data_IF_499100928449
#
_entry.id   IF_499100928449
#
_cell.length_a   1.000
_cell.length_b   1.000
_cell.length_c   1.000
_cell.angle_alpha   90.00
_cell.angle_beta   90.00
_cell.angle_gamma   90.00
#
_symmetry.space_group_name_H-M   'P 1'
#
loop_
_entity.id
_entity.type
_entity.pdbx_description
1 polymer ?
#
# COMPACT_ATOMS: atom_id res chain seq x y z
N UNK A 1 11.56 -18.77 -5.21
CA UNK A 1 10.77 -17.76 -4.38
C UNK A 1 10.56 -18.30 -2.98
N UNK A 2 9.69 -19.08 -2.79
CA UNK A 2 9.12 -19.39 -1.30
C UNK A 2 10.08 -19.06 -0.40
N UNK A 3 11.55 -19.93 -0.83
CA UNK A 3 12.59 -19.40 0.26
C UNK A 3 13.40 -18.35 0.53
N UNK A 4 13.40 -17.59 -0.62
CA UNK A 4 13.76 -16.18 -0.67
C UNK A 4 12.68 -15.39 0.35
N UNK A 5 11.55 -15.52 0.17
CA UNK A 5 10.72 -14.88 1.01
C UNK A 5 11.02 -15.31 2.32
N UNK A 6 10.68 -16.76 2.72
CA UNK A 6 10.94 -17.14 4.16
C UNK A 6 12.19 -16.62 4.60
N UNK A 7 13.30 -16.09 3.88
CA UNK A 7 14.72 -15.81 4.24
C UNK A 7 14.32 -13.92 4.54
N UNK A 8 13.69 -13.94 3.63
CA UNK A 8 13.35 -12.26 3.97
C UNK A 8 12.81 -11.70 5.00
N UNK A 9 11.36 -12.78 5.04
CA UNK A 9 10.91 -12.51 6.15
C UNK A 9 11.66 -12.76 7.88
N UNK A 10 12.44 -13.75 7.82
CA UNK A 10 13.23 -14.11 8.89
C UNK A 10 14.04 -12.88 9.41
N UNK A 11 14.79 -11.98 8.06
CA UNK A 11 15.69 -10.92 8.59
C UNK A 11 15.12 -9.54 9.46
N UNK A 12 13.26 -9.73 9.08
CA UNK A 12 12.82 -8.69 9.92
C UNK A 12 12.68 -8.95 11.07
N UNK A 13 13.21 -10.01 11.65
CA UNK A 13 13.08 -10.74 13.00
C UNK A 13 13.65 -9.36 13.95
N UNK A 14 12.64 -8.61 14.58
CA UNK A 14 13.29 -7.73 15.73
C UNK A 14 13.48 -6.39 15.35
N UNK A 15 13.20 -6.09 14.03
CA UNK A 15 13.20 -4.86 13.51
C UNK A 15 12.06 -3.93 13.45
N UNK A 16 12.17 -2.58 13.15
CA UNK A 16 10.82 -2.10 13.14
C UNK A 16 9.80 -2.29 12.30
N UNK A 17 10.23 -3.24 10.84
CA UNK A 17 9.57 -3.60 10.06
C UNK A 17 8.46 -4.47 10.68
N UNK A 18 8.48 -5.06 11.66
CA UNK A 18 7.46 -6.25 12.08
C UNK A 18 6.10 -5.41 12.96
N UNK A 19 7.09 -4.41 13.82
CA UNK A 19 6.12 -3.44 14.51
C UNK A 19 5.42 -2.62 13.62
N UNK A 20 6.00 -1.93 12.30
CA UNK A 20 4.90 -1.08 11.59
C UNK A 20 3.97 -2.02 11.41
N UNK A 21 4.45 -3.39 10.36
CA UNK A 21 3.32 -4.14 10.22
C UNK A 21 2.28 -4.72 10.55
N UNK A 22 2.48 -5.35 12.06
CA UNK A 22 1.38 -5.75 12.91
C UNK A 22 0.52 -5.04 13.75
N UNK A 23 1.45 -3.87 14.74
CA UNK A 23 1.50 -3.21 15.84
C UNK A 23 0.59 -1.78 15.25
N UNK A 24 0.55 -1.28 14.04
CA UNK A 24 0.49 0.21 13.69
C UNK A 24 -0.92 -0.54 13.02
N UNK A 25 -1.17 -0.95 12.15
CA UNK A 25 -2.77 -1.26 11.76
C UNK A 25 -3.79 -1.78 13.00
N UNK A 26 -3.34 -2.15 13.60
CA UNK A 26 -4.28 -2.49 14.93
C UNK A 26 -4.75 -1.18 15.87
N UNK A 27 -3.39 0.02 16.36
CA UNK A 27 -3.67 0.80 16.65
C UNK A 27 -4.53 2.08 16.08
N UNK A 28 -4.41 2.03 14.49
CA UNK A 28 -4.88 2.65 13.69
C UNK A 28 -6.32 2.32 13.95
N UNK A 29 -7.01 1.08 13.30
CA UNK A 29 -7.87 0.73 13.67
C UNK A 29 -8.75 0.39 14.82
N UNK A 30 -7.87 0.48 16.24
CA UNK A 30 -8.68 0.70 17.34
C UNK A 30 -9.28 2.47 17.56
N UNK A 31 -8.54 3.39 17.25
CA UNK A 31 -8.46 4.33 17.30
C UNK A 31 -9.17 4.90 16.44
N UNK A 32 -10.16 4.31 15.30
CA UNK A 32 -11.11 5.13 14.36
C UNK A 32 -12.34 4.07 15.46
N UNK A 33 -12.40 2.64 15.37
CA UNK A 33 -13.26 2.08 16.27
C UNK A 33 -13.80 2.85 17.64
N UNK A 34 -12.71 3.57 18.06
CA UNK A 34 -12.96 4.33 19.49
C UNK A 34 -13.76 5.71 19.06
N UNK A 35 -13.12 6.26 17.87
CA UNK A 35 -13.84 7.54 17.39
C UNK A 35 -15.51 7.30 17.00
N UNK A 36 -15.77 6.03 15.78
CA UNK A 36 -16.77 6.31 15.94
C UNK A 36 -17.85 5.45 16.95
N UNK A 37 -17.27 4.88 17.57
CA UNK A 37 -17.86 4.21 19.12
C UNK A 37 -18.74 5.13 19.94
N UNK A 38 -18.04 6.51 19.83
CA UNK A 38 -18.34 8.17 20.99
C UNK A 38 -19.56 9.03 19.68
N UNK A 39 -19.94 8.47 18.71
CA UNK A 39 -20.57 9.42 17.82
C UNK A 39 -21.71 8.59 17.32
N UNK A 40 -23.01 9.25 17.58
CA UNK A 40 -24.18 8.80 17.22
C UNK A 40 -24.44 9.29 15.85
N UNK A 41 -25.15 8.59 15.30
CA UNK A 41 -25.45 8.50 13.79
C UNK A 41 -24.27 8.08 12.45
N UNK A 42 -23.65 7.68 12.94
CA UNK A 42 -22.15 7.16 12.10
C UNK A 42 -22.90 6.46 11.12
N UNK A 43 -23.03 6.42 9.46
CA UNK A 43 -23.31 5.36 8.36
C UNK A 43 -21.72 4.91 8.06
N UNK A 44 -22.09 3.44 7.72
CA UNK A 44 -21.01 2.98 7.22
C UNK A 44 -20.14 3.47 5.85
N UNK A 45 -21.39 3.81 5.13
CA UNK A 45 -20.41 4.39 4.32
C UNK A 45 -19.48 5.66 4.57
N UNK A 46 -20.03 6.59 5.48
CA UNK A 46 -19.17 7.74 6.46
C UNK A 46 -17.69 6.76 6.70
N UNK A 47 -17.42 5.57 7.48
CA UNK A 47 -16.83 4.59 7.77
C UNK A 47 -15.93 4.55 6.82
N UNK A 48 -16.56 3.92 5.57
CA UNK A 48 -15.86 3.57 4.32
C UNK A 48 -15.42 4.40 3.70
N UNK A 49 -15.76 5.79 3.43
CA UNK A 49 -14.72 6.65 2.67
C UNK A 49 -13.78 7.64 3.46
N UNK A 50 -14.09 7.58 5.04
CA UNK A 50 -13.12 8.44 5.81
C UNK A 50 -12.18 7.36 5.75
N UNK A 51 -12.43 5.84 6.44
CA UNK A 51 -11.26 4.92 6.12
C UNK A 51 -10.49 4.57 5.36
N UNK A 52 -10.90 4.17 4.19
CA UNK A 52 -10.21 4.12 3.09
C UNK A 52 -9.45 5.36 2.35
N UNK A 53 -10.01 6.80 2.71
CA UNK A 53 -9.33 7.65 1.99
C UNK A 53 -8.02 7.75 2.55
N UNK A 54 -8.16 7.94 4.36
CA UNK A 54 -7.07 8.25 5.08
C UNK A 54 -6.08 7.04 4.94
N UNK A 55 -6.35 5.62 4.72
CA UNK A 55 -5.61 4.66 4.85
C UNK A 55 -4.54 4.80 3.49
N UNK A 56 -5.62 5.17 2.39
CA UNK A 56 -4.59 4.85 0.76
C UNK A 56 -3.90 6.49 0.49
N UNK A 57 -4.72 7.18 1.38
CA UNK A 57 -3.70 8.99 0.77
C UNK A 57 -2.60 9.05 1.67
N UNK A 58 -2.71 8.73 3.31
CA UNK A 58 -1.64 8.79 4.17
C UNK A 58 -1.18 7.70 4.83
N UNK A 59 -2.19 6.64 5.24
CA UNK A 59 -1.26 5.76 5.29
C UNK A 59 -0.16 4.69 4.68
N UNK A 60 -0.72 4.56 3.75
CA UNK A 60 -0.17 3.86 2.23
C UNK A 60 1.17 4.26 1.66
N UNK A 61 1.47 5.64 1.47
CA UNK A 61 2.14 6.71 0.39
C UNK A 61 3.71 6.83 1.98
N UNK A 62 3.10 6.60 3.68
CA UNK A 62 4.12 6.25 4.21
C UNK A 62 4.79 5.25 4.97
N UNK A 63 3.80 4.54 5.21
CA UNK A 63 4.13 2.94 5.13
C UNK A 63 5.23 2.39 4.50
N UNK A 64 4.94 2.29 3.07
CA UNK A 64 5.45 2.02 1.72
C UNK A 64 6.86 2.43 1.62
N UNK A 65 6.98 4.06 2.15
CA UNK A 65 7.96 4.83 2.24
C UNK A 65 9.00 4.22 3.46
N UNK A 66 8.12 4.27 5.04
CA UNK A 66 8.76 3.45 6.16
C UNK A 66 9.53 1.99 5.56
N UNK A 67 8.93 1.28 5.59
CA UNK A 67 8.60 -0.05 5.20
C UNK A 67 10.25 -0.41 4.21
N UNK A 68 10.29 0.35 2.63
CA UNK A 68 11.17 -0.15 2.10
C UNK A 68 12.20 0.52 2.51
N UNK A 69 12.08 1.97 3.01
CA UNK A 69 13.10 1.84 4.05
C UNK A 69 13.97 1.49 4.83
N UNK A 70 13.16 1.10 5.37
CA UNK A 70 13.65 0.00 6.81
C UNK A 70 14.35 -1.33 6.07
N UNK A 71 13.56 -1.98 5.24
CA UNK A 71 14.25 -3.33 4.83
C UNK A 71 15.24 -2.79 3.77
N UNK A 72 15.51 -1.71 3.04
CA UNK A 72 16.63 -2.01 2.80
C UNK A 72 18.19 -1.24 3.85
N UNK A 73 17.65 -0.56 4.66
CA UNK A 73 18.66 -0.16 5.69
C UNK A 73 19.06 -1.10 6.72
N UNK A 74 18.36 -1.79 7.08
CA UNK A 74 18.61 -3.23 7.71
C UNK A 74 20.02 -3.75 7.01
N UNK A 75 19.79 -3.97 5.61
CA UNK A 75 20.98 -4.53 4.88
C UNK A 75 21.97 -4.02 4.72
N UNK A 76 22.31 -2.38 4.60
CA UNK A 76 23.28 -1.71 4.72
C UNK A 76 23.78 -1.93 6.12
N UNK A 77 23.22 -2.22 7.34
CA UNK A 77 23.78 -2.18 8.59
C UNK A 77 24.35 -3.57 8.70
N UNK A 78 23.45 -4.87 8.07
CA UNK A 78 24.45 -5.95 8.04
C UNK A 78 25.50 -5.93 6.96
N UNK A 79 26.07 -5.27 6.72
CA UNK A 79 27.85 -5.23 6.45
C UNK A 79 27.47 -4.59 4.95
N UNK A 80 27.07 -3.77 4.83
CA UNK A 80 26.72 -2.66 3.59
C UNK A 80 26.37 -3.14 2.54
N UNK A 81 25.94 -3.89 2.07
CA UNK A 81 25.12 -4.66 1.15
C UNK A 81 25.89 -6.56 1.00
N UNK A 82 26.79 -6.72 1.42
CA UNK A 82 28.05 -6.99 0.93
C UNK A 82 27.10 -9.01 1.29
N UNK A 83 26.36 -9.23 2.02
CA UNK A 83 25.51 -10.38 2.27
C UNK A 83 24.77 -10.43 1.21
N UNK A 84 23.63 -10.13 0.30
CA UNK A 84 23.49 -10.23 -0.68
C UNK A 84 23.88 -9.73 -2.01
N UNK A 85 25.18 -8.94 -2.64
CA UNK A 85 25.74 -8.74 -3.22
C UNK A 85 26.64 -9.63 -4.33
N UNK A 86 27.17 -10.79 -2.54
CA UNK A 86 27.84 -11.80 -3.21
C UNK A 86 27.81 -13.29 -2.95
N UNK A 87 26.33 -13.14 -3.21
CA UNK A 87 24.89 -14.29 -2.49
C UNK A 87 25.36 -14.97 -4.12
N UNK A 88 24.83 -16.49 -3.94
CA UNK A 88 25.02 -17.25 -5.29
C UNK A 88 23.69 -16.98 -5.66
N UNK A 89 22.76 -16.22 -5.18
CA UNK A 89 21.53 -15.81 -5.35
C UNK A 89 21.14 -14.89 -6.42
N UNK A 90 20.48 -14.68 -7.76
CA UNK A 90 20.46 -14.12 -8.76
C UNK A 90 20.00 -12.91 -8.36
N UNK A 91 20.87 -11.39 -8.37
CA UNK A 91 19.90 -10.21 -8.49
C UNK A 91 18.93 -9.76 -8.39
N UNK A 92 18.48 -10.41 -9.74
CA UNK A 92 16.85 -10.12 -9.90
C UNK A 92 15.50 -11.31 -8.89
N UNK A 93 15.94 -12.14 -8.21
CA UNK A 93 15.90 -13.09 -7.07
C UNK A 93 15.59 -12.19 -6.26
N UNK A 94 16.87 -11.93 -5.46
CA UNK A 94 17.35 -10.60 -4.04
C UNK A 94 15.99 -9.69 -4.34
N UNK A 95 16.00 -8.80 -5.43
CA UNK A 95 15.31 -7.69 -6.24
C UNK A 95 13.37 -7.99 -5.93
N UNK A 96 13.47 -9.05 -6.58
CA UNK A 96 11.94 -10.04 -6.44
C UNK A 96 11.52 -10.25 -4.99
N UNK A 97 12.54 -10.64 -3.87
CA UNK A 97 12.12 -11.39 -2.73
C UNK A 97 11.83 -10.07 -2.08
N UNK A 98 12.33 -8.80 -2.17
CA UNK A 98 12.31 -7.93 -1.24
C UNK A 98 11.02 -7.23 -1.86
N UNK A 99 10.67 -6.82 -2.98
CA UNK A 99 9.51 -6.63 -3.52
C UNK A 99 7.74 -7.53 -3.22
N UNK A 100 8.01 -8.49 -3.00
CA UNK A 100 7.07 -9.61 -2.16
C UNK A 100 7.27 -9.12 -0.99
N UNK A 101 8.30 -8.95 -0.02
CA UNK A 101 8.19 -8.92 1.59
C UNK A 101 7.48 -7.78 1.75
N UNK A 102 7.54 -6.84 0.91
CA UNK A 102 6.47 -5.50 0.78
C UNK A 102 5.21 -5.31 0.82
N UNK A 103 4.71 -6.39 -0.61
CA UNK A 103 3.36 -6.88 -0.86
C UNK A 103 2.77 -7.31 0.38
N UNK A 104 3.82 -8.36 0.59
CA UNK A 104 3.13 -9.21 1.76
C UNK A 104 2.79 -8.23 3.15
N UNK A 105 3.67 -7.54 3.73
CA UNK A 105 3.80 -6.29 4.62
C UNK A 105 2.63 -5.35 4.22
N UNK A 106 2.15 -4.72 3.22
CA UNK A 106 1.47 -3.91 3.37
C UNK A 106 -0.14 -4.56 3.50
N UNK A 107 -0.17 -5.79 2.52
CA UNK A 107 -1.05 -6.68 2.20
C UNK A 107 -1.60 -6.87 4.09
N UNK A 108 -0.50 -7.60 4.90
CA UNK A 108 -1.00 -7.54 5.92
C UNK A 108 -1.39 -6.51 7.18
N UNK A 109 -1.18 -5.18 6.90
CA UNK A 109 -1.41 -4.08 7.55
C UNK A 109 -2.48 -3.35 7.17
N UNK A 110 -3.23 -4.04 5.68
CA UNK A 110 -4.44 -3.51 5.31
C UNK A 110 -4.91 -4.32 5.46
N UNK A 111 -5.24 -5.59 5.80
CA UNK A 111 -6.03 -6.60 5.65
C UNK A 111 -6.37 -6.53 7.62
N UNK A 112 -5.11 -6.77 8.36
CA UNK A 112 -5.74 -6.39 9.92
C UNK A 112 -6.10 -5.31 10.03
N UNK A 113 -6.05 -4.16 9.70
CA UNK A 113 -6.61 -3.09 9.80
C UNK A 113 -8.15 -2.89 9.70
N UNK A 114 -8.63 -3.51 8.34
CA UNK A 114 -9.91 -3.40 7.77
C UNK A 114 -10.53 -4.65 8.54
N UNK A 115 -10.15 -5.56 9.39
CA UNK A 115 -11.19 -6.90 9.66
C UNK A 115 -10.95 -6.06 11.04
N UNK A 116 -10.21 -5.28 11.81
CA UNK A 116 -10.45 -4.39 13.19
C UNK A 116 -11.60 -3.81 12.95
N UNK A 117 -11.46 -3.00 12.15
CA UNK A 117 -12.57 -2.05 11.65
C UNK A 117 -13.73 -2.69 11.19
N UNK A 118 -13.99 -3.50 10.52
CA UNK A 118 -15.28 -4.49 10.87
C UNK A 118 -16.01 -4.94 11.26
N UNK A 119 -14.83 -5.44 12.56
CA UNK A 119 -15.53 -6.17 13.55
C UNK A 119 -15.80 -5.21 14.52
N UNK A 120 -15.17 -3.95 15.13
CA UNK A 120 -15.76 -2.90 15.20
C UNK A 120 -17.37 -2.24 14.98
N UNK A 121 -17.23 -1.68 14.24
CA UNK A 121 -18.59 -1.61 13.71
C UNK A 121 -19.44 -2.67 13.99
N UNK A 122 -19.47 -4.23 13.60
CA UNK A 122 -20.17 -4.95 13.85
C UNK A 122 -20.96 -4.90 15.03
N UNK A 123 -20.00 -4.60 16.38
CA UNK A 123 -20.12 -4.37 17.74
C UNK A 123 -21.07 -3.29 17.95
N UNK A 124 -20.38 -1.87 17.25
CA UNK A 124 -21.22 -0.61 17.23
C UNK A 124 -23.06 -0.74 16.59
N UNK A 125 -22.98 -1.24 15.43
CA UNK A 125 -24.35 -1.71 14.85
C UNK A 125 -24.42 -2.49 14.29
N UNK A 126 -24.83 -3.44 15.13
CA UNK A 126 -25.81 -5.29 14.49
C UNK A 126 -26.00 -5.12 13.17
N UNK A 127 -25.74 -6.30 12.34
CA UNK A 127 -26.60 -6.15 10.91
C UNK A 127 -25.84 -5.15 10.07
N UNK A 128 -25.28 -4.73 9.94
CA UNK A 128 -24.69 -3.55 8.32
C UNK A 128 -23.57 -4.95 7.43
N UNK A 129 -24.29 -5.78 6.56
CA UNK A 129 -23.69 -6.69 5.59
C UNK A 129 -22.63 -6.48 4.96
N UNK A 130 -21.45 -5.12 5.39
CA UNK A 130 -20.57 -4.39 4.42
C UNK A 130 -19.32 -4.63 4.45
N UNK A 131 -18.91 -6.31 4.90
CA UNK A 131 -17.93 -6.85 4.90
C UNK A 131 -17.21 -7.03 3.70
N UNK A 132 -17.78 -7.46 2.60
CA UNK A 132 -17.49 -7.79 1.12
C UNK A 132 -16.96 -6.32 0.50
N UNK A 133 -17.50 -5.39 0.61
CA UNK A 133 -17.30 -4.48 0.45
C UNK A 133 -16.06 -3.69 0.60
N UNK A 134 -16.14 -3.75 1.96
CA UNK A 134 -14.56 -3.69 2.92
C UNK A 134 -13.67 -3.76 2.85
N UNK A 135 -13.57 -5.52 2.30
CA UNK A 135 -12.53 -6.24 2.11
C UNK A 135 -12.01 -6.54 0.59
N UNK A 136 -13.40 -6.25 -0.33
CA UNK A 136 -12.65 -5.95 -1.52
C UNK A 136 -12.08 -4.45 -2.21
N UNK A 137 -12.55 -3.39 -1.42
CA UNK A 137 -11.80 -2.22 -1.24
C UNK A 137 -10.61 -2.33 -0.52
N UNK A 138 -9.86 -3.53 0.14
CA UNK A 138 -8.85 -3.29 0.95
C UNK A 138 -7.99 -4.23 -0.36
N UNK A 139 -8.69 -5.15 -1.11
CA UNK A 139 -7.54 -5.66 -1.93
C UNK A 139 -7.42 -4.66 -3.03
N UNK A 140 -8.29 -3.53 -3.43
CA UNK A 140 -7.69 -2.78 -4.80
C UNK A 140 -6.82 -1.51 -3.58
N UNK A 141 -6.80 -1.32 -2.72
CA UNK A 141 -6.13 -0.14 -2.21
C UNK A 141 -4.38 -1.14 -2.52
N UNK A 142 -4.26 -2.20 -1.74
CA UNK A 142 -3.11 -3.09 -2.15
C UNK A 142 -2.97 -2.84 -3.30
N UNK A 143 -3.56 -3.54 -4.36
CA UNK A 143 -3.24 -3.49 -5.93
C UNK A 143 -2.63 -2.44 -6.26
N UNK A 144 -3.67 -1.34 -6.07
CA UNK A 144 -3.47 0.35 -6.14
C UNK A 144 -1.98 0.82 -5.92
N UNK A 145 -1.44 0.05 -4.76
CA UNK A 145 -0.15 0.57 -4.18
C UNK A 145 1.30 -0.17 -4.69
N UNK A 146 0.90 -1.11 -5.44
CA UNK A 146 2.01 -2.10 -5.82
C UNK A 146 3.13 -1.49 -6.82
N UNK A 147 2.84 -0.18 -7.65
CA UNK A 147 4.11 0.45 -8.27
C UNK A 147 4.65 1.72 -7.58
N UNK A 148 3.57 1.83 -6.17
CA UNK A 148 4.37 2.91 -5.16
C UNK A 148 5.05 2.22 -4.44
N UNK A 149 5.06 0.65 -4.22
CA UNK A 149 5.92 -0.32 -3.11
C UNK A 149 7.32 -0.37 -4.52
N UNK A 150 7.20 -1.04 -5.57
CA UNK A 150 8.43 -0.84 -6.52
C UNK A 150 9.04 0.83 -6.66
N UNK A 151 8.36 1.51 -6.85
CA UNK A 151 8.98 3.20 -6.32
C UNK A 151 9.92 3.12 -5.36
N UNK A 152 9.22 2.87 -4.21
CA UNK A 152 10.01 3.19 -3.01
C UNK A 152 10.89 2.10 -2.47
N UNK A 153 10.99 1.07 -3.39
CA UNK A 153 12.27 0.07 -2.98
C UNK A 153 13.11 0.31 -4.08
N UNK A 154 13.04 1.19 -5.05
CA UNK A 154 14.31 1.68 -5.88
C UNK A 154 15.02 2.82 -5.21
N UNK A 155 14.03 3.94 -4.98
CA UNK A 155 14.18 4.67 -4.66
C UNK A 155 15.71 4.13 -3.36
N UNK A 156 14.66 3.77 -2.19
CA UNK A 156 15.20 3.07 -0.57
C UNK A 156 16.61 2.78 -1.42
N UNK A 157 17.06 1.64 -2.82
CA UNK A 157 18.77 1.30 -2.70
C UNK A 157 19.18 2.49 -3.56
N UNK A 158 18.67 3.11 -4.01
CA UNK A 158 19.39 4.54 -4.59
C UNK A 158 19.84 5.77 -3.77
N UNK A 159 18.84 5.94 -2.89
CA UNK A 159 18.81 7.00 -2.36
C UNK A 159 18.98 6.60 -0.43
N UNK A 160 19.25 6.02 0.03
CA UNK A 160 18.93 5.03 1.14
C UNK A 160 16.80 5.68 1.77
N UNK A 161 16.63 5.55 3.10
CA UNK A 161 16.38 5.49 4.09
C UNK A 161 15.32 6.89 3.97
N UNK A 162 16.29 7.80 4.62
CA UNK A 162 15.71 9.31 4.18
C UNK A 162 15.40 9.59 2.65
N UNK A 163 15.54 9.42 1.66
CA UNK A 163 14.82 9.83 0.39
C UNK A 163 13.71 9.02 0.60
N UNK A 164 13.15 7.60 0.63
CA UNK A 164 12.10 7.16 0.57
C UNK A 164 10.92 7.71 1.62
N UNK A 165 11.37 7.96 2.80
CA UNK A 165 10.72 8.91 3.55
C UNK A 165 10.29 10.48 3.33
N UNK A 166 10.98 10.54 2.48
CA UNK A 166 10.86 12.02 1.93
C UNK A 166 9.51 11.75 0.59
N UNK A 167 9.80 11.00 0.03
CA UNK A 167 9.10 10.73 -1.14
C UNK A 167 7.92 10.50 -0.63
N UNK A 168 7.56 9.15 -0.11
CA UNK A 168 6.38 8.84 1.09
C UNK A 168 5.56 10.30 1.56
N UNK A 169 6.21 11.33 1.93
CA UNK A 169 5.46 12.76 2.73
C UNK A 169 5.19 13.35 0.82
N UNK A 170 5.87 13.64 0.23
CA UNK A 170 5.54 13.62 -1.18
C UNK A 170 4.32 13.32 -1.94
N UNK A 171 4.41 12.04 -2.02
CA UNK A 171 3.59 10.69 -2.36
C UNK A 171 1.86 10.80 -1.50
N UNK A 172 2.29 11.71 -0.12
CA UNK A 172 0.83 11.44 0.92
C UNK A 172 0.26 12.71 0.52
N UNK A 173 0.61 13.86 -0.19
CA UNK A 173 0.06 15.00 -0.38
C UNK A 173 -0.33 14.88 -2.08
N UNK A 174 0.23 14.16 -2.71
CA UNK A 174 -0.25 13.46 -3.92
C UNK A 174 -1.48 12.89 -3.75
N UNK A 175 -1.17 11.88 -2.58
CA UNK A 175 -2.75 11.20 -2.43
C UNK A 175 -3.92 11.91 -2.11
N UNK A 176 -3.44 12.93 -1.40
CA UNK A 176 -4.47 13.56 -0.33
C UNK A 176 -5.45 14.68 -1.31
N UNK A 177 -4.35 15.31 -2.26
CA UNK A 177 -4.67 16.75 -2.86
C UNK A 177 -5.35 15.99 -4.57
N UNK A 178 -4.54 15.06 -4.99
CA UNK A 178 -5.05 14.13 -6.55
C UNK A 178 -6.60 12.89 -6.71
N UNK A 179 -5.83 12.12 -5.46
CA UNK A 179 -6.69 10.99 -5.18
C UNK A 179 -7.78 11.28 -4.64
N UNK A 180 -8.17 12.32 -3.35
CA UNK A 180 -9.24 12.18 -2.37
C UNK A 180 -9.61 13.70 -2.61
N UNK A 181 -9.99 14.43 -3.97
CA UNK A 181 -10.10 15.59 -4.32
C UNK A 181 -10.63 15.79 -5.69
N UNK A 182 -11.59 16.71 -5.99
CA UNK A 182 -12.46 16.52 -7.69
C UNK A 182 -11.20 17.19 -8.45
N UNK A 183 -9.93 17.52 -7.81
CA UNK A 183 -8.72 18.35 -8.91
C UNK A 183 -8.20 17.12 -9.14
N UNK A 184 -8.07 16.39 -8.75
CA UNK A 184 -7.72 15.33 -9.52
C UNK A 184 -8.45 14.69 -10.91
N UNK A 185 -9.19 15.14 -10.85
CA UNK A 185 -10.28 14.00 -11.39
C UNK A 185 -10.03 13.70 -12.58
N UNK A 186 -9.25 14.64 -13.89
CA UNK A 186 -8.55 14.62 -14.70
C UNK A 186 -7.11 13.95 -15.06
N UNK A 187 -6.50 14.02 -13.74
CA UNK A 187 -4.77 14.23 -13.92
C UNK A 187 -4.25 12.67 -13.10
N UNK A 188 -5.51 12.22 -12.04
CA UNK A 188 -5.07 11.07 -11.44
C UNK A 188 -4.02 9.60 -12.08
N UNK A 189 -4.83 9.57 -12.98
CA UNK A 189 -4.05 8.39 -13.88
C UNK A 189 -2.81 8.01 -14.11
N UNK A 190 -2.34 9.85 -13.97
CA UNK A 190 -0.56 9.75 -13.85
C UNK A 190 0.13 10.00 -13.03
N UNK A 191 -0.57 9.86 -11.96
CA UNK A 191 0.01 9.99 -10.58
C UNK A 191 -0.23 8.66 -9.22
N UNK A 192 1.17 7.66 -9.29
CA UNK A 192 0.69 6.79 -8.78
C UNK A 192 0.28 6.36 -7.75
N UNK A 193 0.45 7.73 -6.92
CA UNK A 193 0.16 7.63 -5.29
C UNK A 193 -1.60 8.25 -5.36
N UNK A 194 -2.24 8.62 -6.45
CA UNK A 194 -3.56 8.87 -6.46
C UNK A 194 -4.47 7.34 -6.68
N UNK A 195 -4.05 6.16 -7.48
CA UNK A 195 -3.90 5.57 -7.93
C UNK A 195 -4.97 4.44 -6.24
N UNK A 196 -4.31 4.01 -5.55
CA UNK A 196 -4.51 3.37 -4.07
C UNK A 196 -6.56 4.07 -3.92
N UNK A 197 -6.01 5.62 -3.98
CA UNK A 197 -7.23 5.78 -3.44
C UNK A 197 -8.65 5.84 -4.44
N UNK A 198 -8.14 6.12 -5.51
CA UNK A 198 -9.28 6.04 -6.54
C UNK A 198 -9.82 4.53 -7.16
N UNK A 199 -9.19 3.47 -6.51
CA UNK A 199 -9.45 2.07 -6.63
C UNK A 199 -10.17 1.85 -5.59
N UNK A 200 -9.72 1.93 -4.34
CA UNK A 200 -10.22 1.81 -3.05
C UNK A 200 -11.91 2.14 -2.73
N UNK A 201 -12.31 3.47 -4.11
CA UNK A 201 -13.65 3.71 -3.85
C UNK A 201 -14.36 3.01 -4.76
N UNK A 202 -14.11 2.07 -5.95
CA UNK A 202 -14.62 1.78 -6.95
C UNK A 202 -15.89 0.80 -6.12
N UNK A 203 -15.34 -0.25 -5.43
CA UNK A 203 -16.19 -1.60 -5.01
C UNK A 203 -17.39 -1.33 -4.00
N UNK A 204 -17.18 -0.19 -3.57
CA UNK A 204 -18.32 0.69 -3.12
C UNK A 204 -19.58 0.65 -4.43
N UNK A 205 -19.25 1.05 -4.90
CA UNK A 205 -20.04 2.16 -6.53
C UNK A 205 -20.79 0.53 -7.09
N UNK A 206 -19.68 0.21 -7.37
CA UNK A 206 -19.85 -1.40 -7.70
C UNK A 206 -20.33 -2.24 -7.69
N UNK A 207 -20.53 -2.09 -5.80
CA UNK A 207 -21.91 -3.46 -5.22
C UNK A 207 -22.84 -3.02 -4.74
N UNK A 208 -22.79 -1.91 -4.45
CA UNK A 208 -24.13 -0.88 -3.97
C UNK A 208 -25.25 -0.23 -5.29
N UNK A 209 -24.13 0.43 -6.16
CA UNK A 209 -24.88 1.44 -7.08
C UNK A 209 -25.06 1.06 -8.64
N UNK A 210 -25.05 -0.79 -8.93
CA UNK A 210 -25.48 -1.38 -9.81
C UNK A 210 -26.63 -0.61 -10.87
N UNK A 211 -27.67 0.08 -10.16
CA UNK A 211 -28.65 0.46 -10.75
C UNK A 211 -28.63 2.26 -11.33
N UNK A 212 -27.32 2.85 -10.89
CA UNK A 212 -26.97 4.11 -11.58
C UNK A 212 -26.69 3.94 -12.89
N UNK A 213 -27.03 4.97 -13.68
CA UNK A 213 -26.86 5.46 -15.09
C UNK A 213 -24.86 5.49 -14.99
N UNK A 214 -24.92 6.38 -14.06
CA UNK A 214 -23.37 6.23 -14.12
C UNK A 214 -22.30 5.35 -14.38
N UNK A 215 -22.99 3.93 -13.85
CA UNK A 215 -22.01 3.06 -13.43
C UNK A 215 -21.43 2.29 -14.77
N UNK A 216 -21.66 2.81 -15.94
CA UNK A 216 -20.34 2.30 -16.98
C UNK A 216 -19.57 3.22 -17.23
N UNK A 217 -19.90 4.13 -16.91
CA UNK A 217 -18.10 5.17 -16.34
C UNK A 217 -17.87 5.32 -15.53
N UNK A 218 -18.14 4.61 -13.82
CA UNK A 218 -17.57 4.29 -13.02
C UNK A 218 -16.29 2.96 -13.42
N UNK A 219 -17.07 1.50 -13.86
CA UNK A 219 -16.29 0.48 -14.55
C UNK A 219 -15.19 0.91 -15.68
N UNK A 220 -15.70 1.52 -16.46
CA UNK A 220 -14.34 2.21 -17.22
C UNK A 220 -13.32 2.94 -16.54
N UNK A 221 -13.41 3.60 -15.86
CA UNK A 221 -12.60 4.29 -14.97
C UNK A 221 -11.41 3.22 -14.13
N UNK A 222 -12.21 2.43 -13.25
CA UNK A 222 -11.90 1.35 -13.00
C UNK A 222 -10.72 0.26 -13.92
N UNK A 223 -11.60 -0.01 -14.77
CA UNK A 223 -10.71 -0.68 -15.73
C UNK A 223 -9.19 -0.01 -16.27
N UNK A 224 -9.38 1.30 -16.68
CA UNK A 224 -8.12 2.65 -16.91
C UNK A 224 -7.44 2.34 -15.69
N UNK A 225 -7.65 2.46 -14.18
CA UNK A 225 -6.63 2.70 -13.46
C UNK A 225 -5.98 1.49 -13.02
N UNK A 226 -7.10 0.15 -13.47
CA UNK A 226 -5.70 -0.94 -13.06
C UNK A 226 -5.45 -1.42 -14.06
N UNK A 227 -5.60 -1.31 -15.35
CA UNK A 227 -4.46 -0.85 -16.82
C UNK A 227 -3.07 -0.11 -16.43
N UNK A 228 -3.55 1.35 -15.41
CA UNK A 228 -2.78 1.95 -15.34
C UNK A 228 -1.68 1.67 -13.96
N UNK A 229 -2.15 0.76 -13.40
CA UNK A 229 -1.10 -0.15 -12.17
C UNK A 229 -0.81 -0.94 -12.74
N UNK A 230 -0.91 -1.61 -13.46
CA UNK A 230 -0.47 -2.88 -14.34
C UNK A 230 0.34 -2.42 -15.14
N UNK A 231 0.62 -1.33 -15.66
CA UNK A 231 1.93 -1.06 -16.60
C UNK A 231 2.57 -0.12 -15.69
N UNK A 232 2.47 0.60 -14.80
CA UNK A 232 3.25 1.37 -13.89
C UNK A 232 4.21 0.32 -13.13
N UNK A 233 3.72 -0.51 -12.62
CA UNK A 233 4.03 -1.87 -11.49
C UNK A 233 5.41 -2.21 -12.42
N UNK A 234 4.84 -2.87 -13.72
CA UNK A 234 6.03 -3.06 -14.73
C UNK A 234 6.79 -2.74 -15.33
N UNK A 235 6.59 -1.36 -15.64
CA UNK A 235 7.67 0.06 -15.67
C UNK A 235 9.02 0.01 -14.69
N UNK A 236 8.14 0.28 -13.56
CA UNK A 236 8.94 0.72 -12.11
C UNK A 236 9.66 -0.86 -11.82
N UNK A 237 8.87 -1.56 -11.95
CA UNK A 237 9.43 -2.92 -11.18
C UNK A 237 10.50 -3.79 -12.28
N UNK A 238 10.56 -3.52 -13.35
CA UNK A 238 11.76 -3.92 -14.52
C UNK A 238 12.62 -2.86 -14.82
N UNK A 239 12.03 -1.54 -14.62
CA UNK A 239 13.47 -0.52 -14.24
C UNK A 239 14.12 -0.55 -13.54
N UNK A 240 13.86 -0.78 -12.50
CA UNK A 240 14.20 -0.87 -10.78
C UNK A 240 15.33 -2.24 -11.00
N UNK A 241 14.53 -3.63 -11.64
CA UNK A 241 15.27 -5.16 -11.42
C UNK A 241 16.68 -4.73 -13.08
N UNK A 242 16.80 -3.91 -13.60
CA UNK A 242 17.12 -3.99 -14.82
C UNK A 242 18.82 -3.01 -14.09
N UNK A 243 18.65 -1.97 -13.26
CA UNK A 243 19.06 -1.08 -12.86
C UNK A 243 19.70 -1.81 -12.01
N UNK A 244 19.18 -2.43 -10.79
CA UNK A 244 19.86 -3.34 -9.87
C UNK A 244 20.76 -4.33 -10.17
N UNK A 245 20.69 -5.02 -11.55
CA UNK A 245 21.43 -6.05 -12.13
C UNK A 245 23.33 -5.43 -12.21
N UNK A 246 23.00 -4.12 -12.18
CA UNK A 246 24.46 -3.31 -12.42
C UNK A 246 25.08 -2.49 -11.09
N UNK A 247 24.21 -2.84 -10.33
CA UNK A 247 24.41 -2.10 -9.17
C UNK A 247 25.87 -2.29 -7.84
N UNK A 248 26.19 -1.82 -7.41
CA UNK A 248 27.78 -2.39 -6.75
C UNK A 248 27.29 -1.93 -5.27
N UNK A 249 25.89 -1.14 -4.41
CA UNK A 249 26.76 -0.61 -3.67
C UNK A 249 26.17 0.29 -3.71
N UNK A 250 25.80 1.22 -2.58
CA UNK A 250 26.30 2.80 -2.40
C UNK A 250 27.51 2.72 -1.14
N UNK A 251 28.35 3.99 -2.30
CA UNK A 251 29.33 4.52 -1.75
C UNK A 251 29.39 4.95 0.11
#
# INVERSE_FOLDING_TARGET
MIRILSSEWLKTKRTAVRWITFFMPVVTALCIVAYISGRAGVTADFVYEGFFTVWTAVIIPLGAGLLAGFIIHEEELAGGFHGFLNSEVSRDSVYLGKFFLLIFCLMSCTFISTVILCAGMNLAAPGNGYYAVFMTAALFAVIGSLPILAIHLWISLLWGIGASIGTGMGGLLMGALIGATSLGDKIWILVPWAWPVKLSMFPAVYLLSRTDPAFGDTVRQMMTGLAAVVTGTAVFLTGGMIWFRKWEGRA
#
